data_IF_436053964016
#
_entry.id   IF_436053964016
#
_cell.length_a   1.000
_cell.length_b   1.000
_cell.length_c   1.000
_cell.angle_alpha   90.00
_cell.angle_beta   90.00
_cell.angle_gamma   90.00
#
_symmetry.space_group_name_H-M   'P 1'
#
loop_
_entity.id
_entity.type
_entity.pdbx_description
1 polymer ?
#
# COMPACT_ATOMS: atom_id res chain seq x y z
N UNK A 1 48.05 5.76 -30.00
CA UNK A 1 47.50 4.54 -29.94
C UNK A 1 46.26 5.25 -28.50
N UNK A 2 44.91 4.54 -29.21
CA UNK A 2 43.78 5.50 -28.22
C UNK A 2 43.88 6.04 -27.43
N UNK A 3 43.81 7.14 -26.50
CA UNK A 3 43.27 8.03 -25.25
C UNK A 3 41.94 8.25 -25.72
N UNK A 4 40.66 7.36 -26.13
CA UNK A 4 39.75 7.88 -25.96
C UNK A 4 38.92 7.02 -24.34
N UNK A 5 39.10 8.32 -23.99
CA UNK A 5 38.66 8.42 -22.47
C UNK A 5 37.22 8.28 -22.64
N UNK A 6 36.40 6.88 -21.99
CA UNK A 6 34.90 6.92 -21.46
C UNK A 6 34.44 8.47 -21.17
N UNK A 7 33.81 9.05 -22.23
CA UNK A 7 32.31 9.42 -22.34
C UNK A 7 31.29 8.97 -21.45
N UNK A 8 31.42 9.03 -20.04
CA UNK A 8 30.31 8.25 -19.11
C UNK A 8 28.85 9.23 -19.51
N UNK A 9 27.88 8.43 -19.63
CA UNK A 9 26.71 9.01 -20.05
C UNK A 9 26.31 9.86 -18.78
N UNK A 10 26.29 10.76 -19.41
CA UNK A 10 25.34 12.23 -18.50
C UNK A 10 24.05 12.02 -19.47
N UNK A 11 23.25 11.54 -18.91
CA UNK A 11 22.07 11.84 -19.09
C UNK A 11 21.25 13.15 -18.84
N UNK A 12 21.10 13.46 -19.52
CA UNK A 12 19.99 15.00 -19.92
C UNK A 12 18.75 14.99 -18.99
N UNK A 13 18.70 14.11 -18.17
CA UNK A 13 17.24 14.10 -17.40
C UNK A 13 17.18 14.88 -16.14
N UNK A 14 16.28 16.16 -16.08
CA UNK A 14 16.74 16.46 -15.04
C UNK A 14 15.43 15.90 -13.91
N UNK A 15 16.54 15.82 -11.79
CA UNK A 15 15.51 15.07 -11.68
C UNK A 15 14.09 16.21 -11.06
N UNK A 16 13.15 15.34 -11.25
CA UNK A 16 11.94 16.52 -10.98
C UNK A 16 12.11 15.90 -9.27
N UNK A 17 12.03 17.14 -8.69
CA UNK A 17 11.49 17.52 -7.13
C UNK A 17 10.48 18.00 -6.70
N UNK A 18 9.37 17.24 -5.64
CA UNK A 18 8.44 17.03 -5.54
C UNK A 18 8.74 18.24 -4.05
N UNK A 19 7.97 19.21 -4.04
CA UNK A 19 8.45 20.35 -2.59
C UNK A 19 7.95 19.58 -1.07
N UNK A 20 8.68 20.02 -0.56
CA UNK A 20 8.76 19.42 0.71
C UNK A 20 7.65 19.61 1.48
N UNK A 21 7.02 20.77 1.45
CA UNK A 21 5.60 21.04 2.02
C UNK A 21 4.78 19.88 1.23
N UNK A 22 4.68 19.01 0.40
CA UNK A 22 3.41 18.42 -0.19
C UNK A 22 4.20 16.58 0.17
N UNK A 23 4.87 16.59 0.83
CA UNK A 23 5.51 15.55 1.67
C UNK A 23 4.97 15.48 2.79
N UNK A 24 5.27 16.38 3.69
CA UNK A 24 4.85 16.31 5.43
C UNK A 24 3.04 17.02 4.85
N UNK A 25 2.21 17.79 4.08
CA UNK A 25 1.21 17.56 4.07
C UNK A 25 0.61 16.03 3.92
N UNK A 26 1.04 15.48 3.13
CA UNK A 26 0.79 14.04 2.04
C UNK A 26 0.84 12.91 4.05
N UNK A 27 1.55 12.91 4.29
CA UNK A 27 2.07 11.95 5.38
C UNK A 27 1.32 12.45 6.41
N UNK A 28 1.19 13.49 6.67
CA UNK A 28 0.34 14.31 8.17
C UNK A 28 -1.01 13.66 8.23
N UNK A 29 -1.34 13.94 6.28
CA UNK A 29 -3.08 13.14 6.48
C UNK A 29 -2.71 11.90 6.40
N UNK A 30 -2.16 11.21 5.86
CA UNK A 30 -1.68 9.80 6.24
C UNK A 30 -2.17 9.36 7.09
N UNK A 31 -0.91 9.99 8.33
CA UNK A 31 -1.10 9.66 9.79
C UNK A 31 -2.44 9.88 10.62
N UNK A 32 -3.34 11.35 10.03
CA UNK A 32 -3.95 11.26 10.70
C UNK A 32 -5.67 10.39 10.27
N UNK A 33 -5.87 10.54 8.93
CA UNK A 33 -7.09 9.52 8.23
C UNK A 33 -6.84 7.66 9.18
N UNK A 34 -5.50 7.69 8.80
CA UNK A 34 -5.32 6.45 9.25
C UNK A 34 -5.60 5.97 10.67
N UNK A 35 -5.41 7.00 11.38
CA UNK A 35 -6.00 7.07 12.94
C UNK A 35 -7.37 7.36 13.18
N UNK A 36 -7.98 8.08 12.38
CA UNK A 36 -9.24 7.88 12.91
C UNK A 36 -10.11 6.63 12.45
N UNK A 37 -9.16 6.33 11.32
CA UNK A 37 -9.99 4.61 10.84
C UNK A 37 -9.97 3.37 11.97
N UNK A 38 -8.67 3.49 12.64
CA UNK A 38 -8.68 2.62 14.13
C UNK A 38 -9.48 3.18 15.54
N UNK A 39 -9.25 4.55 15.71
CA UNK A 39 -10.12 5.06 16.51
C UNK A 39 -11.81 4.42 16.04
N UNK A 40 -12.70 4.46 14.69
CA UNK A 40 -13.53 4.46 14.68
C UNK A 40 -13.73 2.96 15.04
N UNK A 41 -12.99 2.10 14.21
CA UNK A 41 -13.25 0.48 14.88
C UNK A 41 -12.95 0.35 16.30
N UNK A 42 -12.52 0.85 16.99
CA UNK A 42 -12.14 0.77 18.22
C UNK A 42 -13.45 1.34 19.45
N UNK A 43 -13.95 2.09 18.99
CA UNK A 43 -15.13 3.29 19.37
C UNK A 43 -16.54 2.19 18.78
N UNK A 44 -16.57 1.63 17.77
CA UNK A 44 -18.27 1.18 17.43
C UNK A 44 -17.88 -0.64 17.34
N UNK A 45 -18.53 -0.72 18.79
CA UNK A 45 -18.76 -2.31 18.32
C UNK A 45 -19.49 -3.13 17.04
N UNK A 46 -19.97 -2.40 16.71
CA UNK A 46 -20.61 -2.66 15.11
C UNK A 46 -19.72 -3.26 14.30
N UNK A 47 -18.56 -2.39 14.47
CA UNK A 47 -17.20 -2.97 13.48
C UNK A 47 -16.51 -4.03 13.65
N UNK A 48 -16.57 -4.55 14.84
CA UNK A 48 -15.77 -5.76 15.26
C UNK A 48 -16.16 -6.94 14.14
N UNK A 49 -16.15 -7.35 13.15
CA UNK A 49 -16.21 -8.00 12.21
C UNK A 49 -14.73 -8.22 11.43
N UNK A 50 -14.27 -9.31 10.97
CA UNK A 50 -13.31 -9.82 10.58
C UNK A 50 -12.48 -8.93 8.91
N UNK A 51 -13.42 -8.16 9.13
CA UNK A 51 -13.29 -7.10 7.58
C UNK A 51 -12.25 -6.15 8.34
N UNK A 52 -13.12 -5.43 9.08
CA UNK A 52 -12.40 -3.84 9.85
C UNK A 52 -10.99 -4.54 10.45
N UNK A 53 -10.92 -5.36 11.01
CA UNK A 53 -8.99 -6.00 11.62
C UNK A 53 -8.60 -5.92 10.80
N UNK A 54 -8.66 -6.38 9.49
CA UNK A 54 -7.87 -5.99 8.08
C UNK A 54 -7.55 -4.60 7.94
N UNK A 55 -8.91 -4.20 7.68
CA UNK A 55 -8.61 -2.68 7.78
C UNK A 55 -7.87 -1.98 8.41
N UNK A 56 -7.46 -2.48 9.61
CA UNK A 56 -6.95 -2.17 10.83
C UNK A 56 -5.70 -2.33 10.90
N UNK A 57 -5.52 -3.55 10.63
CA UNK A 57 -3.90 -3.62 10.04
C UNK A 57 -3.16 -3.14 9.17
N UNK A 58 -3.63 -2.44 7.57
CA UNK A 58 -3.40 -1.47 6.45
C UNK A 58 -3.32 -0.27 6.84
N UNK A 59 -4.06 0.07 8.15
CA UNK A 59 -4.07 1.47 8.57
C UNK A 59 -2.72 1.56 9.83
N UNK A 60 -2.60 0.99 10.50
CA UNK A 60 -1.25 0.75 11.17
C UNK A 60 0.25 0.39 9.69
N UNK A 61 0.07 -0.09 8.67
CA UNK A 61 0.87 0.01 8.48
C UNK A 61 1.15 0.81 6.74
N UNK A 62 -0.19 1.54 6.54
CA UNK A 62 -0.22 2.70 6.43
C UNK A 62 0.53 4.02 7.00
N UNK A 63 -0.04 4.28 8.05
CA UNK A 63 0.76 4.89 9.50
C UNK A 63 2.22 4.79 9.40
N UNK A 64 2.82 3.55 9.61
CA UNK A 64 4.29 2.99 9.33
C UNK A 64 5.10 3.77 8.11
N UNK A 65 4.24 3.88 7.22
CA UNK A 65 4.89 4.29 6.00
C UNK A 65 4.88 5.96 5.83
N UNK A 66 3.81 6.26 6.17
CA UNK A 66 3.70 7.72 6.64
C UNK A 66 5.02 8.24 7.96
N UNK A 67 5.00 7.81 8.49
CA UNK A 67 6.08 7.53 9.55
C UNK A 67 7.22 7.75 9.11
N UNK A 68 7.67 6.71 8.81
CA UNK A 68 8.62 6.02 8.14
C UNK A 68 9.47 7.48 6.77
N UNK A 69 8.29 7.62 6.18
CA UNK A 69 8.67 8.90 5.14
C UNK A 69 9.20 10.40 5.97
N UNK A 70 8.40 10.68 6.86
CA UNK A 70 8.59 11.72 7.81
C UNK A 70 9.86 11.52 8.19
N UNK A 71 10.65 10.63 8.83
CA UNK A 71 11.51 10.84 9.13
C UNK A 71 12.70 10.62 8.46
N UNK A 72 12.66 10.05 6.95
CA UNK A 72 13.48 10.06 5.85
C UNK A 72 13.95 11.25 5.73
N UNK A 73 12.71 11.85 5.21
CA UNK A 73 12.63 13.70 4.91
C UNK A 73 13.04 14.89 5.87
N UNK A 74 12.60 14.28 6.81
CA UNK A 74 13.16 14.93 8.23
C UNK A 74 14.88 14.70 8.25
N UNK A 75 15.32 14.05 8.25
CA UNK A 75 16.75 13.17 8.07
C UNK A 75 17.46 13.46 7.24
N UNK A 76 17.24 13.87 5.99
CA UNK A 76 17.59 14.41 4.63
C UNK A 76 17.65 16.10 4.69
N UNK A 77 16.73 17.07 5.21
CA UNK A 77 17.18 18.30 5.66
C UNK A 77 17.59 18.39 6.95
N UNK A 78 17.93 17.64 7.55
CA UNK A 78 18.81 17.87 8.65
C UNK A 78 20.49 17.82 7.71
N UNK A 79 20.37 16.81 6.92
CA UNK A 79 21.51 16.09 6.47
C UNK A 79 22.27 17.67 5.32
N UNK A 80 21.08 18.09 5.00
CA UNK A 80 21.71 19.50 4.21
C UNK A 80 22.01 20.50 4.54
N UNK A 81 21.87 20.46 6.38
CA UNK A 81 22.23 22.29 7.16
C UNK A 81 22.78 21.50 7.79
N UNK A 82 23.89 20.63 7.53
CA UNK A 82 25.18 20.10 8.44
C UNK A 82 24.56 19.84 9.32
N UNK A 83 23.85 19.61 10.10
CA UNK A 83 23.89 19.23 11.72
C UNK A 83 24.18 17.61 11.89
N UNK A 84 23.45 16.85 10.82
CA UNK A 84 23.78 15.35 10.01
C UNK A 84 24.93 14.92 9.42
N UNK A 85 26.09 14.31 9.71
CA UNK A 85 26.82 13.56 8.79
C UNK A 85 26.62 12.26 8.17
N UNK A 86 26.12 12.27 6.85
CA UNK A 86 25.66 10.74 5.90
C UNK A 86 26.60 9.88 6.43
N UNK A 87 27.82 9.73 6.70
CA UNK A 87 28.17 8.51 7.11
C UNK A 87 28.34 8.36 8.90
N UNK A 88 27.88 8.77 9.70
CA UNK A 88 28.09 8.37 10.99
C UNK A 88 28.01 7.01 11.49
N UNK A 89 28.14 6.67 12.75
CA UNK A 89 27.61 5.19 12.68
C UNK A 89 25.92 5.48 13.47
N UNK A 90 26.15 6.62 13.89
CA UNK A 90 24.22 6.63 13.92
C UNK A 90 23.43 6.90 13.48
N UNK A 91 23.59 7.71 12.45
CA UNK A 91 22.79 7.77 10.62
C UNK A 91 22.99 6.64 9.82
N UNK A 92 24.07 6.14 10.24
CA UNK A 92 23.98 4.51 9.13
C UNK A 92 22.55 3.48 9.87
N UNK A 93 22.62 3.48 11.20
CA UNK A 93 21.61 3.05 12.41
C UNK A 93 20.48 3.47 12.03
N UNK A 94 20.44 4.76 11.96
CA UNK A 94 18.68 5.31 11.91
C UNK A 94 18.43 4.87 10.36
N UNK A 95 19.46 4.84 9.23
CA UNK A 95 19.32 4.73 7.86
C UNK A 95 18.12 3.50 7.73
N UNK A 96 19.39 2.13 8.22
CA UNK A 96 18.94 0.68 8.48
C UNK A 96 17.41 0.60 8.97
N UNK A 97 17.27 1.85 9.99
CA UNK A 97 15.89 1.65 10.82
C UNK A 97 15.15 1.97 10.25
N UNK A 98 15.06 3.03 9.40
CA UNK A 98 13.85 3.50 7.98
C UNK A 98 13.78 2.52 7.34
N UNK A 99 15.01 2.29 6.48
CA UNK A 99 14.97 1.27 5.66
C UNK A 99 13.74 -0.39 5.83
N UNK A 100 14.14 -0.68 7.07
CA UNK A 100 12.77 -1.36 8.16
C UNK A 100 11.77 -1.43 8.52
N UNK A 101 11.79 -0.22 8.43
CA UNK A 101 10.09 0.40 9.03
C UNK A 101 9.20 0.77 7.74
N UNK A 102 10.24 1.11 6.07
CA UNK A 102 9.70 0.99 5.14
C UNK A 102 8.90 -0.38 4.67
N UNK A 103 9.95 -1.45 4.75
CA UNK A 103 9.77 -2.77 4.35
C UNK A 103 8.49 -2.97 5.50
N UNK A 104 8.46 -3.34 6.34
CA UNK A 104 7.35 -3.79 7.46
C UNK A 104 6.41 -2.95 7.08
N UNK A 105 6.33 -1.63 6.69
CA UNK A 105 4.81 -1.20 5.93
C UNK A 105 4.55 -1.28 4.94
N UNK A 106 5.38 -1.65 3.80
CA UNK A 106 5.54 -1.91 2.61
C UNK A 106 4.66 -3.20 2.83
N UNK A 107 4.94 -4.44 2.92
CA UNK A 107 4.81 -5.75 3.25
C UNK A 107 3.44 -6.11 4.05
N UNK A 108 3.21 -5.16 5.34
CA UNK A 108 1.74 -5.20 5.88
C UNK A 108 0.81 -4.63 4.72
N UNK A 109 1.32 -3.54 4.30
CA UNK A 109 0.07 -3.04 3.66
C UNK A 109 -0.47 -4.20 2.46
N UNK A 110 0.51 -4.72 1.39
CA UNK A 110 0.38 -5.95 0.94
C UNK A 110 -0.36 -7.18 0.99
N UNK A 111 -0.10 -7.46 2.16
CA UNK A 111 -0.68 -8.59 2.96
C UNK A 111 -2.05 -8.75 3.25
N UNK A 112 -1.82 -7.04 3.84
CA UNK A 112 -3.46 -6.70 4.03
C UNK A 112 -4.29 -6.46 3.15
N UNK A 113 -3.59 -5.76 1.92
CA UNK A 113 -5.15 -5.77 0.59
C UNK A 113 -5.14 -7.19 0.44
N UNK A 114 -4.10 -7.93 0.27
CA UNK A 114 -4.45 -9.41 -0.29
C UNK A 114 -5.53 -10.35 0.98
N UNK A 115 -5.30 -9.95 1.83
CA UNK A 115 -6.62 -10.23 3.19
C UNK A 115 -7.58 -10.16 3.14
N UNK A 116 -7.94 -8.65 2.42
CA UNK A 116 -9.07 -8.06 2.20
C UNK A 116 -10.02 -8.19 0.90
N UNK A 117 -8.92 -8.62 -0.10
CA UNK A 117 -9.34 -9.01 -1.63
C UNK A 117 -9.49 -10.71 -1.04
N UNK A 118 -8.83 -11.72 -0.35
CA UNK A 118 -9.56 -12.62 0.08
C UNK A 118 -11.35 -12.99 0.97
N UNK A 119 -11.03 -12.30 2.03
CA UNK A 119 -12.44 -11.80 2.64
C UNK A 119 -13.37 -11.42 1.83
N UNK A 120 -13.35 -10.73 0.96
CA UNK A 120 -14.20 -10.07 -0.45
C UNK A 120 -14.77 -11.08 -1.13
N UNK A 121 -13.84 -11.98 -1.81
CA UNK A 121 -13.51 -13.27 -2.81
C UNK A 121 -14.56 -14.25 -2.25
N UNK A 122 -14.33 -14.24 -0.47
CA UNK A 122 -15.03 -15.63 -0.31
C UNK A 122 -16.39 -14.73 0.53
N UNK A 123 -16.88 -13.42 0.24
CA UNK A 123 -18.36 -12.70 0.79
C UNK A 123 -18.77 -12.75 -0.84
N UNK A 124 -18.72 -12.82 -1.72
CA UNK A 124 -18.79 -12.73 -2.61
C UNK A 124 -19.58 -14.12 -3.46
N UNK A 125 -18.20 -15.34 -3.14
CA UNK A 125 -18.41 -16.61 -3.80
C UNK A 125 -18.81 -17.49 -2.91
N UNK A 126 -19.27 -17.15 -1.52
CA UNK A 126 -19.56 -18.07 -0.64
C UNK A 126 -20.35 -17.51 0.45
N UNK A 127 -21.13 -16.43 -0.11
CA UNK A 127 -22.11 -15.43 0.80
C UNK A 127 -22.56 -16.30 1.70
N UNK A 128 -23.24 -17.65 1.70
CA UNK A 128 -23.92 -18.06 2.48
C UNK A 128 -23.01 -19.32 3.40
N UNK A 129 -21.74 -19.47 3.54
CA UNK A 129 -20.85 -20.30 4.11
C UNK A 129 -19.96 -19.38 4.77
N UNK A 130 -20.20 -17.53 4.10
CA UNK A 130 -18.84 -16.74 4.96
C UNK A 130 -19.01 -17.05 6.53
N UNK A 131 -20.11 -17.25 6.90
CA UNK A 131 -20.20 -17.00 8.92
C UNK A 131 -19.09 -17.89 9.12
N UNK A 132 -19.45 -19.59 8.18
CA UNK A 132 -18.75 -20.21 8.89
C UNK A 132 -17.60 -20.52 8.47
N UNK A 133 -17.05 -19.83 7.22
CA UNK A 133 -15.34 -19.86 6.34
C UNK A 133 -14.68 -18.78 7.56
N UNK A 134 -14.88 -17.24 7.63
CA UNK A 134 -14.49 -16.59 8.33
C UNK A 134 -15.21 -15.90 10.00
N UNK A 135 -13.71 -16.67 10.73
CA UNK A 135 -14.28 -15.81 11.91
C UNK A 135 -13.24 -14.93 12.91
N UNK A 136 -13.69 -14.13 13.43
CA UNK A 136 -12.68 -13.27 14.45
C UNK A 136 -10.95 -13.77 14.55
N UNK A 137 -11.29 -15.22 15.23
CA UNK A 137 -10.47 -15.81 15.56
C UNK A 137 -9.32 -16.32 14.73
N UNK A 138 -9.89 -16.60 13.67
CA UNK A 138 -9.46 -16.79 12.39
C UNK A 138 -8.67 -15.54 11.36
N UNK A 139 -9.30 -14.74 11.50
CA UNK A 139 -8.61 -12.96 11.35
C UNK A 139 -7.46 -13.09 11.89
N UNK A 140 -8.00 -12.85 13.36
CA UNK A 140 -6.44 -12.64 14.05
C UNK A 140 -5.41 -13.44 14.03
N UNK A 141 -5.78 -14.71 13.81
CA UNK A 141 -4.65 -15.70 13.58
C UNK A 141 -4.11 -15.29 12.54
N UNK A 142 -4.73 -14.80 11.40
CA UNK A 142 -4.18 -14.59 10.04
C UNK A 142 -3.15 -13.45 9.97
N UNK A 143 -3.84 -12.70 10.70
CA UNK A 143 -3.21 -11.04 11.29
C UNK A 143 -1.55 -11.31 11.71
N UNK A 144 -1.53 -12.14 12.69
CA UNK A 144 -0.82 -12.29 13.25
C UNK A 144 0.75 -13.52 12.69
N UNK A 145 0.12 -14.23 12.14
CA UNK A 145 0.97 -14.52 10.61
C UNK A 145 1.39 -13.88 9.78
N UNK A 146 0.67 -13.02 9.32
CA UNK A 146 1.13 -11.71 8.48
C UNK A 146 2.11 -10.78 9.20
N UNK A 147 1.73 -10.54 10.28
CA UNK A 147 2.75 -9.85 10.66
C UNK A 147 4.00 -9.96 11.42
N UNK A 148 3.96 -11.24 11.47
CA UNK A 148 5.55 -12.30 11.74
C UNK A 148 6.71 -11.98 10.93
N UNK A 149 5.63 -12.73 9.57
CA UNK A 149 6.15 -12.63 8.40
C UNK A 149 6.89 -11.22 7.78
N UNK A 150 5.97 -9.81 7.89
CA UNK A 150 6.43 -8.73 7.54
C UNK A 150 7.73 -8.59 8.57
N UNK A 151 7.74 -8.45 9.90
CA UNK A 151 8.48 -8.41 10.60
C UNK A 151 10.05 -9.23 10.37
N UNK A 152 9.71 -10.18 10.37
CA UNK A 152 11.09 -11.23 10.18
C UNK A 152 11.96 -10.88 8.41
N UNK A 153 10.77 -10.58 7.56
CA UNK A 153 10.84 -9.63 6.03
C UNK A 153 11.92 -8.67 6.31
N UNK A 154 11.28 -7.84 7.17
CA UNK A 154 12.43 -6.81 7.49
C UNK A 154 13.31 -6.67 8.36
N UNK A 155 13.53 -7.27 9.24
CA UNK A 155 14.80 -7.66 10.09
C UNK A 155 15.80 -8.37 9.07
N UNK A 156 15.02 -9.47 8.16
CA UNK A 156 16.43 -9.97 7.05
C UNK A 156 16.71 -9.17 6.19
N UNK A 157 16.00 -8.06 5.70
CA UNK A 157 16.65 -7.36 4.87
C UNK A 157 17.45 -6.06 5.36
N UNK A 158 16.95 -5.97 6.75
CA UNK A 158 17.86 -5.22 7.39
C UNK A 158 19.30 -5.39 8.06
N UNK A 159 19.43 -6.82 8.06
CA UNK A 159 20.70 -7.55 8.18
C UNK A 159 21.63 -7.86 7.21
N UNK A 160 20.77 -8.29 6.20
CA UNK A 160 21.25 -8.77 4.90
C UNK A 160 21.49 -7.48 3.72
N UNK A 161 21.39 -6.68 3.82
CA UNK A 161 20.69 -6.07 2.95
C UNK A 161 22.28 -5.85 1.79
N UNK A 162 23.24 -6.14 1.95
CA UNK A 162 24.26 -5.99 1.01
C UNK A 162 24.61 -7.41 0.09
N UNK A 163 24.09 -9.00 0.71
CA UNK A 163 23.76 -10.17 0.49
C UNK A 163 22.33 -10.07 -0.99
N UNK A 164 23.08 -10.18 -1.88
CA UNK A 164 22.39 -10.32 -3.22
C UNK A 164 21.14 -11.69 -3.07
N UNK A 165 21.54 -12.38 -2.38
CA UNK A 165 20.86 -13.20 -2.27
C UNK A 165 19.64 -12.93 -1.32
N UNK A 166 19.15 -12.26 -0.63
CA UNK A 166 18.48 -11.36 0.24
C UNK A 166 17.39 -10.52 -1.52
N UNK A 167 18.70 -9.89 -1.58
CA UNK A 167 17.75 -8.27 -1.51
C UNK A 167 17.03 -9.23 -3.30
N UNK A 168 17.64 -9.64 -4.18
CA UNK A 168 17.19 -10.31 -5.66
C UNK A 168 15.96 -10.63 -5.73
N UNK A 169 15.65 -11.92 -4.72
CA UNK A 169 14.77 -12.41 -4.24
C UNK A 169 13.21 -11.76 -4.03
N UNK A 170 13.52 -10.79 -2.84
CA UNK A 170 12.56 -9.70 -2.63
C UNK A 170 12.27 -8.58 -3.79
N UNK A 171 13.30 -8.12 -4.37
CA UNK A 171 13.10 -7.13 -5.10
C UNK A 171 11.97 -7.61 -6.72
N UNK A 172 12.22 -9.31 -6.87
CA UNK A 172 11.60 -10.12 -7.68
C UNK A 172 10.38 -10.67 -7.37
N UNK A 173 9.86 -11.24 -6.04
CA UNK A 173 8.98 -11.45 -5.32
C UNK A 173 7.87 -10.64 -4.82
N UNK A 174 8.09 -9.53 -4.77
CA UNK A 174 7.30 -8.32 -4.63
C UNK A 174 6.37 -7.47 -5.35
N UNK A 175 6.77 -7.36 -6.83
CA UNK A 175 6.37 -7.27 -8.32
C UNK A 175 5.43 -8.41 -8.44
N UNK A 176 6.24 -9.89 -7.90
CA UNK A 176 5.09 -10.97 -8.22
C UNK A 176 4.26 -11.04 -7.39
N UNK A 177 4.20 -11.04 -6.30
CA UNK A 177 2.84 -10.66 -5.20
C UNK A 177 1.86 -9.33 -5.83
N UNK A 178 2.19 -8.51 -6.14
CA UNK A 178 1.58 -7.36 -6.62
C UNK A 178 0.69 -7.95 -7.77
N UNK A 179 2.03 -8.46 -8.91
CA UNK A 179 0.75 -8.80 -10.11
C UNK A 179 -0.33 -9.99 -9.58
N UNK A 180 0.21 -11.00 -8.75
CA UNK A 180 -1.00 -11.68 -8.00
C UNK A 180 -2.39 -11.09 -7.62
N UNK A 181 -1.94 -9.95 -6.80
CA UNK A 181 -3.22 -9.27 -6.25
C UNK A 181 -4.22 -8.42 -7.64
N UNK A 182 -3.49 -8.42 -8.35
CA UNK A 182 -3.85 -7.33 -9.44
C UNK A 182 -4.89 -8.93 -10.65
N UNK A 183 -4.49 -9.63 -10.44
CA UNK A 183 -4.81 -10.70 -11.31
C UNK A 183 -6.51 -11.20 -10.44
N UNK A 184 -5.99 -11.15 -8.98
CA UNK A 184 -7.46 -11.54 -8.21
C UNK A 184 -8.51 -10.44 -8.05
N UNK A 185 -8.36 -9.31 -7.81
CA UNK A 185 -9.11 -8.22 -8.04
C UNK A 185 -9.65 -8.12 -9.66
N UNK A 186 -8.93 -8.56 -10.82
CA UNK A 186 -9.60 -8.82 -12.13
C UNK A 186 -10.18 -9.55 -12.11
N UNK A 187 -9.98 -10.36 -11.64
CA UNK A 187 -10.99 -12.03 -11.66
C UNK A 187 -12.15 -12.15 -11.11
N UNK A 188 -12.32 -11.17 -9.83
CA UNK A 188 -12.79 -11.00 -9.16
C UNK A 188 -14.66 -10.06 -9.71
N UNK A 189 -13.46 -8.86 -10.54
CA UNK A 189 -14.28 -8.16 -11.33
C UNK A 189 -15.08 -8.86 -12.33
N UNK A 190 -14.44 -9.60 -13.36
CA UNK A 190 -14.99 -10.24 -14.45
C UNK A 190 -16.02 -11.25 -13.98
N UNK A 191 -16.04 -11.73 -12.85
CA UNK A 191 -17.04 -12.62 -12.67
C UNK A 191 -17.99 -12.22 -11.74
N UNK A 192 -17.80 -10.67 -10.85
CA UNK A 192 -19.00 -10.31 -10.64
C UNK A 192 -19.70 -9.41 -11.53
N UNK A 193 -18.84 -9.09 -12.99
CA UNK A 193 -19.90 -8.88 -14.13
C UNK A 193 -20.29 -9.92 -14.64
N UNK A 194 -20.09 -10.94 -14.96
CA UNK A 194 -20.52 -12.27 -15.13
C UNK A 194 -22.13 -12.61 -14.82
N UNK A 195 -22.07 -12.47 -13.33
CA UNK A 195 -23.25 -13.14 -12.43
C UNK A 195 -24.16 -11.96 -12.65
N UNK A 196 -23.87 -11.09 -12.69
CA UNK A 196 -24.83 -9.60 -12.95
C UNK A 196 -25.43 -9.65 -13.75
N UNK A 197 -25.14 -9.85 -15.47
CA UNK A 197 -25.22 -10.27 -16.84
C UNK A 197 -26.58 -11.15 -16.72
N UNK A 198 -25.91 -12.55 -15.79
CA UNK A 198 -26.53 -13.83 -16.18
C UNK A 198 -28.03 -13.19 -14.66
N UNK A 199 -27.75 -12.55 -14.00
CA UNK A 199 -29.08 -12.09 -13.00
C UNK A 199 -29.81 -11.05 -13.72
N UNK A 200 -29.45 -10.37 -14.83
CA UNK A 200 -30.51 -9.62 -15.42
C UNK A 200 -31.22 -9.99 -16.80
N UNK A 201 -30.96 -11.17 -17.27
CA UNK A 201 -31.75 -12.23 -17.80
C UNK A 201 -32.36 -12.94 -17.30
N UNK A 202 -32.85 -12.97 -16.17
CA UNK A 202 -34.22 -13.45 -15.50
C UNK A 202 -35.31 -12.61 -15.40
N UNK A 203 -36.51 -13.16 -15.01
CA UNK A 203 -37.80 -11.85 -15.62
C UNK A 203 -38.19 -11.05 -14.03
N UNK A 204 -37.36 -10.71 -13.40
CA UNK A 204 -37.60 -10.73 -11.74
C UNK A 204 -37.00 -9.46 -10.83
N UNK A 205 -36.19 -8.83 -11.49
CA UNK A 205 -34.54 -8.84 -10.60
C UNK A 205 -34.52 -7.41 -11.34
N UNK A 206 -35.43 -6.04 -11.07
CA UNK A 206 -35.00 -4.68 -11.13
C UNK A 206 -34.54 -3.95 -9.74
N UNK A 207 -35.15 -4.54 -8.89
CA UNK A 207 -34.45 -3.82 -7.51
C UNK A 207 -33.07 -4.86 -7.19
N UNK A 208 -32.70 -6.14 -7.42
CA UNK A 208 -31.74 -6.74 -7.17
C UNK A 208 -30.84 -6.17 -7.98
N UNK A 209 -30.56 -5.80 -9.31
CA UNK A 209 -29.56 -5.29 -10.04
C UNK A 209 -28.94 -3.86 -9.74
N UNK A 210 -29.59 -3.37 -8.73
CA UNK A 210 -29.00 -1.66 -7.95
C UNK A 210 -28.02 -1.94 -6.62
N UNK A 211 -27.82 -3.01 -5.76
CA UNK A 211 -27.27 -3.79 -5.23
C UNK A 211 -26.02 -3.98 -5.38
N UNK A 212 -26.42 -5.27 -6.72
CA UNK A 212 -24.92 -5.68 -7.49
C UNK A 212 -23.96 -5.04 -7.67
N UNK A 213 -24.46 -4.25 -8.25
CA UNK A 213 -23.56 -2.88 -9.03
C UNK A 213 -22.60 -2.43 -8.16
N UNK A 214 -23.16 -2.18 -6.61
CA UNK A 214 -22.21 -1.30 -6.03
C UNK A 214 -21.10 -1.88 -5.34
N UNK A 215 -21.23 -3.74 -5.03
CA UNK A 215 -19.82 -4.38 -5.08
C UNK A 215 -18.81 -4.28 -6.21
N UNK A 216 -19.07 -4.66 -7.45
CA UNK A 216 -18.25 -4.26 -8.64
C UNK A 216 -17.80 -3.15 -8.48
N UNK A 217 -18.19 -1.59 -7.99
CA UNK A 217 -17.67 -0.56 -8.18
C UNK A 217 -16.93 -0.39 -7.14
N UNK A 218 -17.12 -0.99 -5.72
CA UNK A 218 -15.92 -1.01 -5.46
C UNK A 218 -14.52 -1.55 -5.34
N UNK A 219 -14.26 -2.62 -6.01
CA UNK A 219 -13.51 -3.71 -6.96
C UNK A 219 -12.75 -2.13 -8.11
N UNK A 220 -13.63 -2.09 -8.99
CA UNK A 220 -13.01 -1.23 -9.88
C UNK A 220 -12.19 -0.03 -8.96
N UNK A 221 -12.31 0.66 -8.26
CA UNK A 221 -12.20 1.84 -7.44
C UNK A 221 -10.85 1.23 -6.38
N UNK A 222 -10.41 -0.01 -5.92
CA UNK A 222 -9.49 -0.31 -5.22
C UNK A 222 -8.40 -0.71 -6.33
N UNK A 223 -8.53 -1.48 -7.66
CA UNK A 223 -7.76 -1.97 -8.81
C UNK A 223 -7.41 -0.69 -9.55
N UNK A 224 -8.10 0.20 -9.39
CA UNK A 224 -7.71 1.39 -10.32
C UNK A 224 -5.90 2.45 -9.55
N UNK A 225 -6.83 2.54 -7.43
CA UNK A 225 -5.67 2.94 -6.82
C UNK A 225 -4.67 1.93 -6.73
N UNK A 226 -4.44 0.41 -6.86
CA UNK A 226 -3.35 -0.20 -6.97
C UNK A 226 -2.77 -0.26 -8.26
N UNK A 227 -3.10 -0.41 -9.48
CA UNK A 227 -2.32 0.59 -10.69
C UNK A 227 -1.67 1.92 -10.57
N UNK A 228 -2.41 2.77 -9.96
CA UNK A 228 -1.62 4.74 -10.45
C UNK A 228 -0.78 4.39 -8.82
N UNK A 229 -0.88 3.72 -8.04
CA UNK A 229 -0.13 4.09 -6.68
C UNK A 229 1.49 3.68 -6.60
N UNK A 230 0.76 2.19 -6.90
CA UNK A 230 1.86 0.85 -6.92
C UNK A 230 2.49 0.52 -8.23
N UNK A 231 2.22 0.06 -9.50
CA UNK A 231 3.11 0.45 -10.30
C UNK A 231 3.80 1.27 -10.95
N UNK A 232 3.83 2.55 -11.30
CA UNK A 232 5.14 3.58 -11.29
C UNK A 232 6.49 3.05 -10.35
N UNK A 233 6.09 2.85 -8.72
CA UNK A 233 6.84 2.20 -7.87
C UNK A 233 7.73 1.40 -8.03
N UNK A 234 6.34 0.21 -8.43
CA UNK A 234 7.52 -1.29 -8.54
C UNK A 234 8.41 -0.91 -9.83
N UNK A 235 7.89 -0.44 -11.23
CA UNK A 235 8.89 -0.12 -12.19
C UNK A 235 10.14 0.53 -11.54
N UNK A 236 10.19 1.71 -10.48
CA UNK A 236 11.12 2.65 -10.18
C UNK A 236 12.47 1.24 -9.62
N UNK A 237 11.72 0.81 -8.65
CA UNK A 237 12.54 -0.33 -7.99
C UNK A 237 13.25 -1.03 -8.95
N UNK A 238 12.77 -1.78 -9.70
CA UNK A 238 13.05 -2.77 -10.96
C UNK A 238 13.90 -2.41 -12.11
N UNK A 239 13.53 -0.81 -12.50
CA UNK A 239 14.88 -0.39 -12.98
C UNK A 239 15.99 0.35 -12.36
N UNK A 240 15.81 0.39 -11.33
CA UNK A 240 16.97 1.01 -10.32
C UNK A 240 17.56 -0.50 -10.31
N UNK A 241 17.11 -1.52 -9.96
CA UNK A 241 17.92 -2.74 -9.59
C UNK A 241 18.72 -3.45 -10.93
N UNK A 242 18.05 -3.68 -12.40
CA UNK A 242 18.47 -4.18 -13.29
C UNK A 242 18.46 -3.55 -14.37
N UNK A 243 18.34 -2.45 -14.60
CA UNK A 243 18.94 -0.92 -15.24
C UNK A 243 19.55 0.12 -15.05
N UNK A 244 20.71 0.23 -14.11
CA UNK A 244 20.90 1.43 -13.74
C UNK A 244 21.73 1.98 -15.14
N UNK A 245 22.06 1.33 -15.64
CA UNK A 245 23.14 2.24 -16.41
C UNK A 245 22.47 2.88 -18.27
N UNK A 246 21.70 2.23 -18.14
CA UNK A 246 20.71 2.90 -19.30
C UNK A 246 20.37 4.10 -19.10
N UNK A 247 20.30 4.90 -20.59
CA UNK A 247 19.78 6.16 -20.41
C UNK A 247 18.34 6.31 -19.80
N UNK A 248 17.43 5.29 -20.86
CA UNK A 248 16.41 5.62 -20.72
C UNK A 248 15.65 5.04 -19.53
N UNK A 249 16.25 4.23 -18.62
CA UNK A 249 15.64 3.69 -17.27
C UNK A 249 16.66 4.51 -16.26
N UNK A 250 17.66 5.26 -16.25
CA UNK A 250 17.94 6.58 -15.41
C UNK A 250 17.19 8.15 -15.52
N UNK A 251 16.95 7.81 -16.85
CA UNK A 251 15.31 9.11 -16.46
C UNK A 251 14.16 8.31 -15.94
N UNK A 252 13.79 7.63 -15.57
CA UNK A 252 13.26 7.49 -15.22
C UNK A 252 13.20 6.49 -13.57
N UNK A 253 14.37 6.79 -13.42
CA UNK A 253 14.63 6.74 -11.75
C UNK A 253 14.72 8.58 -11.70
N UNK A 254 15.03 9.38 -12.00
CA UNK A 254 15.23 10.44 -12.05
C UNK A 254 13.95 11.32 -11.66
N UNK A 255 12.85 10.73 -11.43
CA UNK A 255 11.06 11.10 -11.01
C UNK A 255 10.85 10.37 -9.67
N UNK A 256 11.91 9.60 -8.90
CA UNK A 256 11.85 9.25 -7.33
C UNK A 256 10.83 9.68 -7.00
N UNK A 257 11.13 11.13 -6.97
CA UNK A 257 9.96 11.95 -5.95
C UNK A 257 8.56 11.80 -6.08
N UNK A 258 8.30 11.96 -7.33
CA UNK A 258 7.08 11.75 -7.73
C UNK A 258 6.24 10.26 -7.93
N UNK A 259 7.24 9.38 -8.22
CA UNK A 259 7.06 8.08 -7.46
C UNK A 259 6.40 7.53 -5.83
N UNK A 260 7.56 8.77 -5.40
CA UNK A 260 7.39 8.29 -3.98
C UNK A 260 5.99 9.07 -3.41
N UNK A 261 5.76 10.32 -3.97
CA UNK A 261 4.63 10.85 -3.50
C UNK A 261 3.31 10.38 -4.05
N UNK A 262 3.44 9.47 -5.03
CA UNK A 262 2.26 8.88 -5.51
C UNK A 262 1.86 7.32 -5.03
N UNK A 263 2.83 6.71 -4.77
CA UNK A 263 3.02 5.50 -2.96
C UNK A 263 2.12 6.41 -1.99
N UNK A 264 2.72 7.39 -1.58
CA UNK A 264 2.15 8.04 -0.06
C UNK A 264 0.15 7.88 -0.53
N UNK A 265 0.07 8.90 -1.26
CA UNK A 265 -1.28 8.68 -1.95
C UNK A 265 -2.03 7.57 -1.47
N UNK A 266 -1.38 6.69 -1.38
CA UNK A 266 -2.14 4.58 -1.19
C UNK A 266 -3.07 5.32 0.07
N UNK A 267 -1.93 6.01 1.11
CA UNK A 267 -2.45 5.73 2.44
C UNK A 267 -3.42 6.47 2.97
N UNK A 268 -3.55 7.66 2.11
CA UNK A 268 -5.01 8.40 1.90
C UNK A 268 -5.89 7.91 1.54
N UNK A 269 -6.17 7.43 0.02
CA UNK A 269 -6.96 6.78 -0.60
C UNK A 269 -7.89 5.73 -0.19
N UNK A 270 -6.57 4.76 0.60
CA UNK A 270 -7.12 3.82 1.47
C UNK A 270 -8.24 4.25 2.46
N UNK A 271 -8.49 4.72 3.67
CA UNK A 271 -9.64 5.13 4.31
C UNK A 271 -10.56 6.13 3.47
N UNK A 272 -9.90 6.71 2.62
CA UNK A 272 -11.42 7.43 1.98
C UNK A 272 -12.31 6.66 0.92
N UNK A 273 -11.93 5.12 0.68
CA UNK A 273 -12.50 4.19 0.09
C UNK A 273 -13.21 3.61 1.24
N UNK A 274 -12.87 3.08 2.25
CA UNK A 274 -13.50 2.82 2.78
C UNK A 274 -14.76 3.68 4.17
N UNK A 275 -14.19 4.63 3.98
CA UNK A 275 -15.81 5.96 4.40
C UNK A 275 -16.45 6.21 3.30
N UNK A 276 -16.42 6.32 2.12
CA UNK A 276 -17.48 6.07 1.27
C UNK A 276 -18.36 4.83 0.73
N UNK A 277 -17.63 3.43 1.35
CA UNK A 277 -17.76 2.36 0.35
C UNK A 277 -18.50 1.71 1.44
N UNK A 278 -18.10 1.72 2.90
CA UNK A 278 -18.95 1.18 3.96
C UNK A 278 -20.40 2.30 4.91
N UNK A 279 -21.18 1.40 4.81
CA UNK A 279 -22.48 2.50 5.03
C UNK A 279 -22.07 2.31 7.00
N UNK A 280 -21.81 1.16 7.42
CA UNK A 280 -21.20 1.44 9.13
C UNK A 280 -19.92 2.28 9.45
N UNK A 281 -18.78 2.11 8.43
CA UNK A 281 -17.69 2.92 8.94
C UNK A 281 -18.17 4.97 8.22
N UNK A 282 -18.86 4.83 7.59
CA UNK A 282 -19.61 6.03 7.44
C UNK A 282 -20.40 6.86 8.24
N UNK A 283 -21.03 6.11 8.97
CA UNK A 283 -22.07 6.16 10.08
C UNK A 283 -21.16 6.72 11.36
N UNK A 284 -20.02 5.57 11.42
CA UNK A 284 -19.15 6.11 12.88
C UNK A 284 -18.76 7.47 12.45
N UNK A 285 -17.64 7.42 11.04
CA UNK A 285 -17.38 8.70 10.91
C UNK A 285 -18.13 10.32 11.65
N UNK A 286 -19.73 10.08 10.77
CA UNK A 286 -20.21 11.12 10.99
C UNK A 286 -20.91 11.08 12.24
N UNK A 287 -21.19 10.16 13.15
CA UNK A 287 -21.26 10.11 14.70
C UNK A 287 -20.01 11.15 14.92
N UNK A 288 -18.47 10.54 15.20
CA UNK A 288 -17.91 11.17 15.38
C UNK A 288 -17.32 12.71 15.13
N UNK A 289 -17.58 13.08 13.87
CA UNK A 289 -17.52 14.45 13.67
C UNK A 289 -18.60 15.35 13.97
N UNK A 290 -20.33 14.93 13.81
CA UNK A 290 -21.22 15.47 14.35
C UNK A 290 -21.54 15.63 15.46
N UNK A 291 -20.71 14.74 16.74
CA UNK A 291 -20.79 14.52 17.81
C UNK A 291 -20.10 14.74 18.79
N UNK A 292 -19.41 15.64 18.04
CA UNK A 292 -18.28 17.09 19.03
C UNK A 292 -19.38 18.18 19.59
N UNK A 293 -20.77 17.23 20.23
CA UNK A 293 -21.66 17.72 21.12
C UNK A 293 -22.05 17.76 21.93
#
# INVERSE_FOLDING_TARGET
ENRSDFSLNTTDCTPVVVPEEVFFTVAAAGILENLLVLIAVVRNKNLHLPMYFFICSLAISDMLGSLYKTLENIFIILCKMGYLKRRGDFEKKLDDAMDSMFILSLLGSIFSLLAIAADRYITIFYALRYHNIMTLRRALVILAIIWTFCAGSSIAIALFSYEAATVIPFTILFPLMMFFILCLYVHMFLLARSHAKKIASLPTSTVHQRTNMKGAITLTIFLGVFLCCWAPFVLHILLARFCPHNPYCACYISIFHVNGTLIMCNAIINPMIFAFRSPELRSTFKKMFCCAR
#
